data_IF_525516122343
#
_entry.id   IF_525516122343
#
_cell.length_a   1.000
_cell.length_b   1.000
_cell.length_c   1.000
_cell.angle_alpha   90.00
_cell.angle_beta   90.00
_cell.angle_gamma   90.00
#
_symmetry.space_group_name_H-M   'P 1'
#
loop_
_entity.id
_entity.type
_entity.pdbx_description
1 polymer ?
#
# COMPACT_ATOMS: atom_id res chain seq x y z
N UNK A 1 21.37 7.66 11.46
CA UNK A 1 20.17 7.71 12.32
C UNK A 1 19.10 6.64 11.25
N UNK A 2 18.33 6.02 12.24
CA UNK A 2 17.66 5.13 11.80
C UNK A 2 16.55 5.22 10.60
N UNK A 3 16.37 4.96 9.40
CA UNK A 3 15.76 5.42 8.63
C UNK A 3 14.46 5.30 8.60
N UNK A 4 14.10 4.51 9.72
CA UNK A 4 12.18 4.52 10.18
C UNK A 4 12.22 4.79 11.47
N UNK A 5 13.06 5.49 11.74
CA UNK A 5 12.89 6.69 13.20
C UNK A 5 11.40 7.62 12.49
N UNK A 6 10.65 7.52 13.10
CA UNK A 6 9.75 8.51 13.18
C UNK A 6 8.93 8.42 11.69
N UNK A 7 8.60 7.04 11.42
CA UNK A 7 8.04 7.05 9.95
C UNK A 7 6.50 6.23 10.35
N UNK A 8 5.93 6.81 9.82
CA UNK A 8 4.10 6.37 9.76
C UNK A 8 4.30 5.06 9.85
N UNK A 9 3.55 4.40 11.00
CA UNK A 9 3.33 3.20 11.03
C UNK A 9 2.09 2.43 11.12
N UNK A 10 1.40 1.43 10.93
CA UNK A 10 0.02 0.95 10.81
C UNK A 10 0.08 -0.50 11.30
N UNK A 11 -1.00 -0.82 11.88
CA UNK A 11 -1.37 -1.91 11.72
C UNK A 11 -2.17 -3.18 10.50
N UNK A 12 -1.23 -3.61 10.27
CA UNK A 12 -2.16 -4.91 9.34
C UNK A 12 -2.95 -6.00 10.02
N UNK A 13 -4.00 -6.05 9.95
CA UNK A 13 -5.15 -7.11 10.67
C UNK A 13 -5.15 -8.05 9.77
N UNK A 14 -5.07 -9.30 9.68
CA UNK A 14 -5.56 -10.59 8.92
C UNK A 14 -6.66 -11.06 9.56
N UNK A 15 -7.37 -12.02 8.57
CA UNK A 15 -8.81 -12.67 8.49
C UNK A 15 -7.88 -14.00 9.62
N UNK A 16 -8.02 -14.86 10.06
CA UNK A 16 -7.68 -15.87 10.79
C UNK A 16 -7.86 -16.56 9.59
N UNK A 17 -8.50 -17.16 8.35
CA UNK A 17 -8.62 -17.94 7.43
C UNK A 17 -7.24 -17.81 6.56
N UNK A 18 -6.55 -16.58 6.25
CA UNK A 18 -5.44 -15.76 5.62
C UNK A 18 -4.20 -16.23 6.63
N UNK A 19 -3.95 -16.61 7.95
CA UNK A 19 -2.76 -16.59 8.24
C UNK A 19 -1.55 -16.84 8.00
N UNK A 20 -1.98 -18.22 7.71
CA UNK A 20 -0.83 -19.28 6.90
C UNK A 20 -0.17 -18.38 5.72
N UNK A 21 -0.71 -17.56 4.87
CA UNK A 21 -0.62 -16.78 3.87
C UNK A 21 0.92 -16.01 4.19
N UNK A 22 1.21 -15.43 5.26
CA UNK A 22 2.20 -14.91 5.91
C UNK A 22 3.14 -15.63 6.06
N UNK A 23 3.22 -17.08 6.51
CA UNK A 23 4.39 -17.66 6.31
C UNK A 23 5.47 -17.30 5.37
N UNK A 24 6.95 -17.37 5.89
CA UNK A 24 8.09 -17.17 5.21
C UNK A 24 8.10 -15.36 5.07
N UNK A 25 7.00 -14.31 5.86
CA UNK A 25 7.38 -13.00 5.88
C UNK A 25 7.54 -13.07 7.22
N UNK A 26 8.98 -12.04 7.35
CA UNK A 26 9.59 -11.88 8.62
C UNK A 26 9.55 -10.04 8.20
N UNK A 27 10.56 -9.68 9.89
CA UNK A 27 10.72 -8.32 10.35
C UNK A 27 11.67 -8.29 9.31
N UNK A 28 12.05 -6.98 8.97
CA UNK A 28 12.59 -6.17 7.95
C UNK A 28 12.44 -6.45 6.26
N UNK A 29 11.59 -7.80 5.97
CA UNK A 29 11.18 -7.20 4.84
C UNK A 29 10.66 -6.12 4.02
N UNK A 30 11.04 -6.05 2.61
CA UNK A 30 10.00 -5.01 2.30
C UNK A 30 8.91 -5.83 1.46
N UNK A 31 7.97 -5.24 1.81
CA UNK A 31 6.78 -5.74 0.45
C UNK A 31 5.73 -4.77 -0.08
N UNK A 32 5.19 -5.16 -0.89
CA UNK A 32 3.82 -4.37 -1.57
C UNK A 32 2.44 -4.56 -1.05
N UNK A 33 1.99 -3.71 -0.18
CA UNK A 33 0.70 -3.94 0.49
C UNK A 33 -0.59 -3.26 -1.39
N UNK A 34 -1.22 -4.23 -1.25
CA UNK A 34 -1.93 -3.19 -1.93
C UNK A 34 -3.44 -3.12 -1.45
N UNK A 35 -4.11 -2.51 -1.19
CA UNK A 35 -5.02 -2.07 -0.83
C UNK A 35 -6.22 -1.38 -2.06
N UNK A 36 -7.40 -1.51 -0.85
CA UNK A 36 -9.04 -0.88 -1.84
C UNK A 36 -9.06 0.39 -0.92
N UNK A 37 -9.33 1.13 -1.55
CA UNK A 37 -9.35 3.22 -1.34
C UNK A 37 -10.77 3.03 -1.32
N UNK A 38 -11.50 2.65 -0.61
CA UNK A 38 -13.33 2.30 -0.19
C UNK A 38 -13.50 4.03 0.02
N UNK A 39 -12.50 4.97 0.39
CA UNK A 39 -13.31 6.22 0.18
C UNK A 39 -13.29 7.18 -0.65
N UNK A 40 -12.29 6.76 -2.06
CA UNK A 40 -12.07 7.09 -2.93
C UNK A 40 -13.21 7.54 -3.90
N UNK A 41 -13.16 8.00 -5.07
CA UNK A 41 -13.84 8.21 -5.85
C UNK A 41 -14.03 7.76 -7.31
N UNK A 42 -14.58 6.82 -7.44
CA UNK A 42 -14.77 5.70 -8.70
C UNK A 42 -15.06 6.10 -9.89
N UNK A 43 -15.65 7.55 -10.08
CA UNK A 43 -16.08 8.29 -11.26
C UNK A 43 -15.04 9.47 -12.08
N UNK A 44 -13.99 9.43 -11.34
CA UNK A 44 -13.12 10.62 -11.68
C UNK A 44 -12.09 9.64 -12.70
N UNK A 45 -12.14 10.62 -14.09
CA UNK A 45 -11.49 9.80 -14.89
C UNK A 45 -10.05 10.27 -15.44
N UNK A 46 -10.22 12.08 -14.89
CA UNK A 46 -9.01 13.00 -15.23
C UNK A 46 -8.76 13.88 -13.81
N UNK A 47 -7.64 13.77 -13.62
CA UNK A 47 -7.15 14.86 -12.13
C UNK A 47 -5.92 15.57 -13.50
N UNK A 48 -5.71 16.56 -12.19
CA UNK A 48 -4.14 17.35 -12.01
C UNK A 48 -3.12 16.90 -11.03
N UNK A 49 -1.97 16.01 -11.79
CA UNK A 49 -0.99 15.77 -10.98
C UNK A 49 -0.60 16.67 -9.24
N UNK A 50 -0.99 15.54 -8.36
CA UNK A 50 -0.65 16.51 -7.02
C UNK A 50 -1.84 17.52 -7.02
N UNK A 51 -2.75 17.74 -7.49
CA UNK A 51 -3.61 18.32 -7.24
C UNK A 51 -2.67 20.18 -7.74
N UNK A 52 -2.24 20.01 -8.95
CA UNK A 52 -1.24 21.07 -9.13
C UNK A 52 -1.89 21.81 -10.03
N UNK A 53 -2.20 22.79 -10.14
CA UNK A 53 -3.12 23.33 -10.70
C UNK A 53 -2.68 24.01 -11.61
N UNK A 54 -1.32 24.43 -11.76
CA UNK A 54 -0.39 24.97 -12.99
C UNK A 54 -0.27 24.01 -13.97
N UNK A 55 -0.78 22.76 -13.65
CA UNK A 55 -0.46 21.16 -14.69
C UNK A 55 -1.39 20.93 -14.85
N UNK A 56 -1.09 20.38 -16.54
CA UNK A 56 -2.24 20.22 -17.34
C UNK A 56 -3.39 18.75 -16.64
N UNK A 57 -4.35 18.55 -16.68
CA UNK A 57 -5.39 17.86 -16.20
C UNK A 57 -4.66 15.78 -17.02
N UNK A 58 -4.52 14.82 -16.55
CA UNK A 58 -4.19 14.06 -17.20
C UNK A 58 -5.14 12.94 -16.81
N UNK A 59 -4.81 11.74 -17.68
CA UNK A 59 -5.59 10.75 -17.39
C UNK A 59 -5.69 10.01 -16.36
N UNK A 60 -6.45 9.56 -15.31
CA UNK A 60 -6.05 8.96 -13.80
C UNK A 60 -5.24 7.83 -14.20
N UNK A 61 -5.12 6.76 -14.87
CA UNK A 61 -3.98 5.93 -15.40
C UNK A 61 -2.78 6.01 -15.77
N UNK A 62 -1.92 7.48 -15.78
CA UNK A 62 -1.32 8.06 -16.16
C UNK A 62 -0.98 8.55 -14.52
N UNK A 63 -1.58 8.44 -13.36
CA UNK A 63 -0.95 9.14 -12.27
C UNK A 63 -1.13 8.00 -10.70
N UNK A 64 -0.93 8.34 -9.78
CA UNK A 64 -1.34 7.61 -8.82
C UNK A 64 -2.24 8.10 -7.78
N UNK A 65 -3.52 9.11 -8.75
CA UNK A 65 -4.40 9.09 -8.11
C UNK A 65 -5.04 8.53 -7.09
N UNK A 66 -5.47 8.34 -6.15
CA UNK A 66 -6.32 7.34 -5.18
C UNK A 66 -7.77 7.18 -5.95
N UNK A 67 -8.48 8.78 -6.68
CA UNK A 67 -9.64 8.70 -7.05
C UNK A 67 -9.27 7.99 -8.83
N UNK A 68 -10.33 6.87 -8.53
CA UNK A 68 -9.72 6.18 -10.28
C UNK A 68 -11.09 5.37 -10.09
N UNK A 69 -11.34 4.41 -11.54
CA UNK A 69 -12.30 3.31 -11.75
C UNK A 69 -12.08 2.39 -10.38
N UNK A 70 -11.14 2.04 -10.82
CA UNK A 70 -10.78 0.42 -9.54
C UNK A 70 -9.72 1.40 -8.68
N UNK A 71 -9.80 1.60 -7.34
CA UNK A 71 -9.10 2.59 -6.68
C UNK A 71 -7.99 1.76 -5.57
N UNK A 72 -7.37 0.94 -6.58
CA UNK A 72 -6.61 0.07 -5.65
C UNK A 72 -5.17 0.68 -5.44
N UNK A 73 -4.98 0.80 -3.84
CA UNK A 73 -3.35 1.47 -3.49
C UNK A 73 -2.57 0.73 -3.39
N UNK A 74 -1.45 1.11 -3.49
CA UNK A 74 -0.21 0.44 -3.92
C UNK A 74 0.87 0.96 -3.10
N UNK A 75 1.19 0.01 -1.90
CA UNK A 75 2.04 1.00 -0.96
C UNK A 75 3.77 0.24 -0.52
N UNK A 76 4.64 0.28 -0.61
CA UNK A 76 5.98 0.34 -0.44
C UNK A 76 5.99 -0.22 0.78
N UNK A 77 6.31 -0.90 1.70
CA UNK A 77 6.16 -1.04 3.23
C UNK A 77 6.98 -2.09 3.74
N UNK A 78 7.41 -1.59 4.96
CA UNK A 78 8.57 -2.49 5.52
C UNK A 78 7.84 -2.78 6.72
N UNK A 79 8.20 -4.87 6.89
CA UNK A 79 7.47 -4.93 8.02
C UNK A 79 8.57 -5.17 9.47
N UNK A 80 7.82 -4.25 10.30
CA UNK A 80 8.48 -4.24 11.61
C UNK A 80 8.32 -5.41 12.45
N UNK A 81 7.22 -6.27 12.66
CA UNK A 81 7.16 -7.16 13.47
C UNK A 81 5.87 -7.70 13.03
N UNK A 82 5.94 -9.17 13.12
CA UNK A 82 4.45 -10.18 13.37
C UNK A 82 4.26 -10.45 14.52
N UNK A 83 2.78 -10.29 14.98
CA UNK A 83 2.76 -11.02 15.82
C UNK A 83 0.64 -11.61 15.90
N UNK A 84 1.36 -13.24 15.39
CA UNK A 84 0.07 -13.94 14.89
C UNK A 84 -0.69 -13.31 13.94
N UNK A 85 -2.21 -12.80 13.96
CA UNK A 85 -2.76 -11.88 12.48
C UNK A 85 -2.43 -10.53 12.25
N UNK A 86 -1.50 -10.12 13.49
CA UNK A 86 -1.02 -9.02 13.10
C UNK A 86 0.33 -8.76 12.60
N UNK A 87 0.43 -7.50 11.87
CA UNK A 87 1.62 -6.98 11.10
C UNK A 87 2.23 -5.53 11.31
N UNK A 88 2.99 -5.27 12.00
CA UNK A 88 3.10 -3.83 11.88
C UNK A 88 4.42 -3.63 10.74
N UNK A 89 3.73 -2.28 10.17
CA UNK A 89 4.25 -1.90 8.72
C UNK A 89 4.34 -0.63 9.09
N UNK A 90 6.00 -0.19 8.67
CA UNK A 90 6.63 1.47 8.84
C UNK A 90 6.04 1.49 6.88
N UNK A 91 5.72 2.73 7.12
CA UNK A 91 6.19 3.92 6.26
C UNK A 91 5.09 3.50 5.22
N UNK A 92 4.24 3.34 6.01
CA UNK A 92 2.25 3.62 5.82
C UNK A 92 1.68 4.66 6.54
N UNK A 93 1.02 5.43 6.02
CA UNK A 93 -0.17 6.40 5.90
C UNK A 93 -1.02 5.62 5.80
N UNK A 94 -2.10 5.16 6.26
CA UNK A 94 -3.37 4.61 5.81
C UNK A 94 -4.50 4.96 6.71
N UNK A 95 -5.93 5.54 5.98
CA UNK A 95 -7.09 5.34 6.97
C UNK A 95 -7.02 3.92 7.85
N UNK A 96 -8.06 4.31 8.85
CA UNK A 96 -7.93 2.90 9.76
C UNK A 96 -9.20 2.73 9.07
N UNK A 97 -9.24 1.19 8.91
CA UNK A 97 -10.17 0.42 8.38
C UNK A 97 -10.42 0.04 6.61
N UNK A 98 -8.91 0.92 6.02
CA UNK A 98 -8.96 0.61 4.92
C UNK A 98 -8.49 -1.06 4.36
N UNK A 99 -9.40 -1.96 3.34
CA UNK A 99 -9.40 -3.13 3.01
C UNK A 99 -8.00 -3.75 2.56
N UNK A 100 -7.60 -4.47 3.23
CA UNK A 100 -6.74 -4.78 2.25
C UNK A 100 -6.57 -5.88 1.52
N UNK A 101 -5.95 -6.16 -0.05
CA UNK A 101 -6.36 -6.83 -0.77
C UNK A 101 -5.11 -7.80 -1.23
N UNK A 102 -3.80 -7.33 -1.10
CA UNK A 102 -3.00 -8.68 -1.15
C UNK A 102 -1.29 -8.03 -0.87
N UNK A 103 -0.80 -8.77 -0.52
CA UNK A 103 0.72 -8.43 -0.10
C UNK A 103 1.59 -9.17 -1.29
N UNK A 104 2.42 -8.31 -1.35
CA UNK A 104 3.53 -9.25 -2.53
C UNK A 104 4.99 -8.86 -1.94
N UNK A 105 5.89 -9.82 -2.01
CA UNK A 105 7.36 -9.45 -1.70
C UNK A 105 7.38 -8.43 -2.77
N UNK A 106 8.81 -7.60 -2.27
CA UNK A 106 9.44 -6.91 -2.99
C UNK A 106 10.80 -7.88 -3.41
N UNK A 107 11.05 -8.31 -5.43
CA UNK A 107 11.54 -8.90 -5.45
C UNK A 107 12.66 -8.34 -6.24
N UNK A 108 13.96 -9.34 -6.45
CA UNK A 108 15.21 -8.98 -6.83
C UNK A 108 14.73 -7.69 -8.69
N UNK A 109 15.84 -6.70 -8.45
CA UNK A 109 15.84 -5.63 -9.51
C UNK A 109 15.85 -6.48 -11.12
N UNK A 110 16.66 -7.58 -10.96
CA UNK A 110 16.66 -8.44 -12.18
C UNK A 110 15.20 -9.39 -12.38
N UNK A 111 14.25 -9.47 -11.83
CA UNK A 111 13.03 -10.44 -11.61
C UNK A 111 11.77 -9.26 -12.13
N UNK A 112 11.04 -9.53 -13.43
CA UNK A 112 10.14 -9.03 -13.56
C UNK A 112 9.30 -8.69 -12.26
N UNK A 113 8.38 -7.61 -11.55
CA UNK A 113 7.06 -7.54 -10.70
C UNK A 113 5.53 -8.06 -11.50
N UNK A 114 5.36 -9.16 -10.67
CA UNK A 114 3.92 -9.33 -11.43
C UNK A 114 3.12 -8.63 -10.23
#
# INVERSE_FOLDING_TARGET
MQGDEGAPEAWLVFESAVIEALDGIRAGDEVILLTWLDRACRDVLRVRPRGDVARARQGVFSTRSPHRPNPIGLHRVRIASIDGNRVRALNLEAVHGTPIIDVKPVLSSDISER
#
